data_IF_096624550192
#
_entry.id   IF_096624550192
#
_cell.length_a   1.000
_cell.length_b   1.000
_cell.length_c   1.000
_cell.angle_alpha   90.00
_cell.angle_beta   90.00
_cell.angle_gamma   90.00
#
_symmetry.space_group_name_H-M   'P 1'
#
loop_
_entity.id
_entity.type
_entity.pdbx_description
1 polymer ?
#
# COMPACT_ATOMS: atom_id res chain seq x y z
N UNK A 1 -28.90 22.36 -50.02
CA UNK A 1 -28.77 20.91 -49.07
C UNK A 1 -27.08 20.68 -49.09
N UNK A 2 -26.89 20.40 -48.47
CA UNK A 2 -25.28 19.92 -48.10
C UNK A 2 -24.90 18.28 -49.27
N UNK A 3 -24.23 18.70 -49.38
CA UNK A 3 -23.64 17.55 -50.70
C UNK A 3 -23.15 16.63 -49.56
N UNK A 4 -23.05 15.22 -49.56
CA UNK A 4 -22.04 14.02 -48.94
C UNK A 4 -20.80 14.19 -48.49
N UNK A 5 -19.95 14.82 -49.77
CA UNK A 5 -18.61 15.33 -49.66
C UNK A 5 -18.84 16.48 -48.55
N UNK A 6 -19.13 17.51 -48.82
CA UNK A 6 -19.38 18.72 -48.15
C UNK A 6 -19.69 18.08 -46.54
N UNK A 7 -20.47 17.07 -45.99
CA UNK A 7 -20.69 16.98 -44.58
C UNK A 7 -19.41 16.26 -43.99
N UNK A 8 -19.44 15.63 -44.75
CA UNK A 8 -17.57 14.25 -44.71
C UNK A 8 -16.57 15.03 -44.03
N UNK A 9 -16.12 16.37 -44.98
CA UNK A 9 -15.07 17.11 -44.76
C UNK A 9 -15.28 17.90 -43.72
N UNK A 10 -16.56 18.65 -43.37
CA UNK A 10 -16.68 19.16 -42.17
C UNK A 10 -16.81 18.40 -41.03
N UNK A 11 -17.43 16.91 -41.20
CA UNK A 11 -16.91 16.48 -40.33
C UNK A 11 -15.79 16.13 -39.79
N UNK A 12 -14.47 15.91 -40.56
CA UNK A 12 -13.44 15.79 -40.43
C UNK A 12 -12.60 16.83 -39.97
N UNK A 13 -12.78 18.42 -39.99
CA UNK A 13 -12.49 19.11 -39.72
C UNK A 13 -12.80 19.34 -38.34
N UNK A 14 -13.66 19.19 -38.21
CA UNK A 14 -14.33 18.64 -36.43
C UNK A 14 -13.52 17.91 -35.52
N UNK A 15 -13.35 17.20 -36.16
CA UNK A 15 -12.72 16.12 -35.33
C UNK A 15 -10.98 16.24 -35.46
N UNK A 16 -10.91 17.00 -36.07
CA UNK A 16 -9.43 17.39 -35.99
C UNK A 16 -9.35 18.96 -35.47
N UNK A 17 -9.88 19.23 -34.70
CA UNK A 17 -10.26 20.58 -33.97
C UNK A 17 -10.37 20.10 -32.84
N UNK A 18 -11.16 19.06 -32.42
CA UNK A 18 -11.93 18.59 -31.40
C UNK A 18 -10.83 17.55 -30.77
N UNK A 19 -9.77 16.71 -31.26
CA UNK A 19 -8.88 16.21 -31.53
C UNK A 19 -9.38 14.48 -30.88
N UNK A 20 -10.69 14.87 -31.31
CA UNK A 20 -11.09 13.02 -31.34
C UNK A 20 -10.63 12.11 -32.25
N UNK A 21 -10.72 10.78 -32.01
CA UNK A 21 -9.88 9.52 -32.98
C UNK A 21 -10.31 9.92 -34.42
N UNK A 22 -9.67 10.06 -35.23
CA UNK A 22 -9.61 9.82 -36.72
C UNK A 22 -9.41 8.57 -37.18
N UNK A 23 -10.78 8.59 -37.94
CA UNK A 23 -10.55 7.04 -39.02
C UNK A 23 -11.69 7.04 -39.93
N UNK A 24 -11.89 6.64 -41.52
CA UNK A 24 -12.65 6.62 -41.99
C UNK A 24 -14.19 6.53 -41.65
N UNK A 25 -14.28 5.56 -41.36
CA UNK A 25 -15.45 4.86 -40.28
C UNK A 25 -15.87 6.35 -39.48
N UNK A 26 -14.82 6.41 -38.63
CA UNK A 26 -15.39 7.30 -37.53
C UNK A 26 -16.27 8.94 -38.23
N UNK A 27 -15.38 9.73 -39.36
CA UNK A 27 -15.77 10.61 -39.54
C UNK A 27 -17.06 10.31 -40.20
N UNK A 28 -17.00 9.03 -41.72
CA UNK A 28 -18.42 8.75 -41.96
C UNK A 28 -19.39 8.90 -40.57
N UNK A 29 -19.41 8.23 -40.10
CA UNK A 29 -20.44 8.26 -38.89
C UNK A 29 -20.53 9.63 -38.35
N UNK A 30 -19.68 10.96 -38.00
CA UNK A 30 -19.55 11.38 -37.66
C UNK A 30 -20.40 12.39 -38.46
N UNK A 31 -20.37 12.38 -40.00
CA UNK A 31 -21.01 13.44 -41.09
C UNK A 31 -22.35 12.73 -41.10
N UNK A 32 -23.23 11.56 -40.87
CA UNK A 32 -24.17 10.35 -40.52
C UNK A 32 -24.13 9.83 -42.28
N UNK A 33 -22.68 9.65 -42.82
CA UNK A 33 -22.85 9.34 -43.91
C UNK A 33 -22.35 8.03 -44.36
N UNK A 34 -22.61 7.03 -45.07
CA UNK A 34 -21.86 5.71 -45.14
C UNK A 34 -20.22 5.84 -45.98
N UNK A 35 -19.61 5.26 -45.56
CA UNK A 35 -18.30 4.71 -45.59
C UNK A 35 -17.89 4.72 -46.83
N UNK A 36 -19.01 3.99 -48.05
CA UNK A 36 -18.18 3.85 -49.16
C UNK A 36 -18.54 5.28 -50.20
N UNK A 37 -19.26 6.37 -49.47
CA UNK A 37 -18.52 7.29 -50.44
C UNK A 37 -17.19 7.87 -49.94
N UNK A 38 -16.25 7.76 -49.42
CA UNK A 38 -14.75 7.41 -49.33
C UNK A 38 -14.22 6.81 -50.20
N UNK A 39 -14.99 5.70 -51.21
CA UNK A 39 -14.75 5.01 -51.70
C UNK A 39 -14.26 5.43 -53.27
N UNK A 40 -15.71 7.08 -53.47
CA UNK A 40 -15.47 7.24 -55.18
C UNK A 40 -14.04 7.92 -55.51
N UNK A 41 -13.61 7.61 -56.72
CA UNK A 41 -12.33 8.09 -57.55
C UNK A 41 -12.67 9.27 -57.85
N UNK A 42 -13.41 10.13 -57.79
CA UNK A 42 -13.61 11.57 -58.10
C UNK A 42 -11.99 12.47 -57.09
N UNK A 43 -11.26 12.81 -58.10
CA UNK A 43 -9.94 13.26 -57.02
C UNK A 43 -9.87 13.98 -56.03
N UNK A 44 -11.53 15.00 -55.89
CA UNK A 44 -11.74 15.32 -54.36
C UNK A 44 -11.60 14.35 -53.77
N UNK A 45 -12.52 13.49 -53.39
CA UNK A 45 -12.38 12.39 -52.35
C UNK A 45 -11.22 11.53 -52.37
N UNK A 46 -10.31 11.40 -53.07
CA UNK A 46 -9.58 10.42 -52.98
C UNK A 46 -8.37 11.69 -52.32
N UNK A 47 -8.46 13.30 -52.61
CA UNK A 47 -7.41 13.72 -51.93
C UNK A 47 -7.76 14.08 -50.33
N UNK A 48 -9.43 13.84 -49.78
CA UNK A 48 -10.27 13.99 -48.69
C UNK A 48 -9.76 12.53 -47.84
N UNK A 49 -9.98 11.73 -48.61
CA UNK A 49 -8.99 10.01 -48.23
C UNK A 49 -7.81 9.89 -47.59
N UNK A 50 -6.79 10.59 -48.73
CA UNK A 50 -5.62 10.95 -48.19
C UNK A 50 -5.12 11.41 -46.74
N UNK A 51 -5.95 13.12 -46.67
CA UNK A 51 -6.06 13.67 -45.93
C UNK A 51 -6.37 12.84 -44.35
N UNK A 52 -7.16 12.16 -44.51
CA UNK A 52 -7.98 11.68 -43.26
C UNK A 52 -7.36 10.19 -43.02
N UNK A 53 -6.25 9.93 -43.76
CA UNK A 53 -5.44 8.67 -43.81
C UNK A 53 -4.13 8.96 -42.63
N UNK A 54 -3.66 10.18 -43.28
CA UNK A 54 -2.39 10.90 -42.78
C UNK A 54 -2.84 11.64 -41.11
N UNK A 55 -4.09 11.94 -41.14
CA UNK A 55 -4.41 12.53 -39.25
C UNK A 55 -4.82 11.85 -38.93
N UNK A 56 -5.19 10.40 -39.15
CA UNK A 56 -5.11 8.79 -38.39
C UNK A 56 -3.54 8.96 -37.72
N UNK A 57 -2.90 8.78 -39.02
CA UNK A 57 -1.48 8.29 -38.86
C UNK A 57 -1.08 9.02 -37.40
N UNK A 58 -0.58 10.62 -37.76
CA UNK A 58 -0.52 11.68 -36.82
C UNK A 58 -1.66 11.38 -35.26
N UNK A 59 -2.63 11.04 -35.40
CA UNK A 59 -3.42 10.74 -34.26
C UNK A 59 -3.02 10.11 -32.91
N UNK A 60 -2.36 8.80 -33.98
CA UNK A 60 -2.01 7.35 -33.37
C UNK A 60 -0.78 7.50 -32.42
N UNK A 61 0.23 8.29 -33.79
CA UNK A 61 1.32 8.66 -32.65
C UNK A 61 1.48 9.44 -31.62
N UNK A 62 0.64 10.57 -31.31
CA UNK A 62 0.39 11.83 -30.52
C UNK A 62 -0.13 10.87 -29.01
N UNK A 63 -1.54 9.63 -29.49
CA UNK A 63 -1.62 9.31 -28.63
C UNK A 63 -1.08 8.20 -27.75
N UNK A 64 0.22 7.19 -28.44
CA UNK A 64 1.28 6.36 -28.24
C UNK A 64 2.09 7.39 -27.58
N UNK A 65 2.69 8.47 -28.19
CA UNK A 65 3.41 9.28 -26.70
C UNK A 65 2.58 9.84 -25.66
N UNK A 66 1.40 10.16 -25.64
CA UNK A 66 0.80 10.62 -24.38
C UNK A 66 0.77 8.97 -23.70
N UNK A 67 0.79 7.45 -24.38
CA UNK A 67 0.41 6.74 -23.44
C UNK A 67 2.24 6.51 -22.68
N UNK A 68 3.60 6.55 -23.69
CA UNK A 68 4.55 6.99 -23.21
C UNK A 68 5.40 7.68 -22.21
N UNK A 69 4.61 8.94 -22.24
CA UNK A 69 4.23 10.07 -20.77
C UNK A 69 4.01 9.65 -19.71
N UNK A 70 2.61 8.80 -19.42
CA UNK A 70 2.05 8.33 -18.25
C UNK A 70 2.92 7.10 -17.76
N UNK A 71 3.60 6.11 -19.09
CA UNK A 71 4.29 5.18 -18.42
C UNK A 71 4.98 5.83 -17.66
N UNK A 72 6.28 6.78 -18.09
CA UNK A 72 7.22 7.04 -17.50
C UNK A 72 7.19 7.65 -16.43
N UNK A 73 6.18 9.21 -16.11
CA UNK A 73 5.53 9.17 -15.01
C UNK A 73 5.37 8.40 -13.70
N UNK A 74 4.50 7.07 -14.29
CA UNK A 74 4.11 5.62 -13.21
C UNK A 74 5.62 5.02 -12.51
N UNK A 75 6.08 4.66 -13.72
CA UNK A 75 7.34 4.33 -13.29
C UNK A 75 8.69 5.14 -12.46
N UNK A 76 8.74 6.47 -12.79
CA UNK A 76 9.40 7.58 -11.81
C UNK A 76 8.35 7.15 -10.32
N UNK A 77 7.21 6.85 -10.23
CA UNK A 77 6.26 6.59 -8.91
C UNK A 77 6.81 5.75 -8.40
N UNK A 78 6.77 4.47 -8.99
CA UNK A 78 7.07 2.96 -8.72
C UNK A 78 9.24 3.27 -7.89
N UNK A 79 9.53 3.51 -8.86
CA UNK A 79 10.76 3.89 -8.19
C UNK A 79 10.85 4.46 -6.75
N UNK A 80 10.24 5.55 -6.32
CA UNK A 80 10.39 6.51 -5.44
C UNK A 80 10.05 5.46 -4.42
N UNK A 81 8.80 5.02 -4.17
CA UNK A 81 8.06 4.34 -3.14
C UNK A 81 8.81 2.82 -3.17
N UNK A 82 9.46 2.49 -4.19
CA UNK A 82 10.33 1.34 -3.85
C UNK A 82 11.49 1.77 -3.10
N UNK A 83 12.33 2.79 -3.38
CA UNK A 83 13.16 3.61 -2.46
C UNK A 83 12.65 3.85 -0.92
N UNK A 84 11.66 4.42 -0.74
CA UNK A 84 11.00 4.47 0.27
C UNK A 84 10.86 3.20 1.41
N UNK A 85 10.32 1.85 0.31
CA UNK A 85 10.40 0.84 0.89
C UNK A 85 11.64 -0.03 2.14
N UNK A 86 12.55 0.55 0.93
CA UNK A 86 14.03 -0.24 0.85
C UNK A 86 14.29 0.60 2.16
N UNK A 87 14.27 1.68 2.44
CA UNK A 87 14.41 2.44 3.34
C UNK A 87 14.26 2.28 4.81
N UNK A 88 12.69 1.68 4.70
CA UNK A 88 12.10 1.45 5.72
C UNK A 88 12.56 0.13 6.15
N UNK A 89 12.77 -0.79 5.52
CA UNK A 89 13.49 -2.09 5.20
C UNK A 89 14.59 -1.81 5.85
N UNK A 90 15.76 -1.13 5.52
CA UNK A 90 16.85 -0.89 5.98
C UNK A 90 17.03 -0.76 7.67
N UNK A 91 16.57 -1.68 8.10
CA UNK A 91 16.45 -1.82 9.32
C UNK A 91 18.61 -2.97 9.82
N UNK A 92 18.50 -2.37 10.15
CA UNK A 92 19.78 -3.42 10.61
C UNK A 92 19.31 -5.01 11.52
N UNK A 93 19.32 -5.95 11.08
CA UNK A 93 18.47 -7.10 11.74
C UNK A 93 19.66 -7.31 12.73
N UNK A 94 21.04 -6.58 12.71
CA UNK A 94 21.71 -6.42 13.98
C UNK A 94 21.28 -5.75 15.19
N UNK A 95 20.80 -4.43 14.97
CA UNK A 95 20.37 -3.93 15.96
C UNK A 95 19.20 -4.41 16.72
N UNK A 96 18.58 -5.07 15.68
CA UNK A 96 17.28 -5.66 16.71
C UNK A 96 17.28 -7.02 17.55
N UNK A 97 18.71 -7.41 16.68
CA UNK A 97 19.10 -8.42 17.59
C UNK A 97 19.50 -8.00 19.11
N UNK A 98 20.13 -6.88 19.39
CA UNK A 98 20.96 -6.34 20.66
C UNK A 98 20.20 -5.99 21.44
N UNK A 99 18.54 -5.31 20.93
CA UNK A 99 17.66 -5.17 21.98
C UNK A 99 17.07 -6.39 22.95
N UNK A 100 16.63 -7.02 21.40
CA UNK A 100 15.75 -8.42 21.74
C UNK A 100 17.00 -9.20 22.93
N UNK A 101 18.29 -9.22 22.79
CA UNK A 101 19.18 -10.19 23.95
C UNK A 101 19.37 -9.18 24.93
N UNK A 102 18.79 -7.67 25.27
CA UNK A 102 19.05 -7.36 26.38
C UNK A 102 17.93 -7.63 27.13
N UNK A 103 16.57 -7.77 26.57
CA UNK A 103 15.48 -7.86 27.20
C UNK A 103 15.33 -9.68 27.30
N UNK A 104 15.83 -10.58 26.64
CA UNK A 104 16.52 -12.14 27.37
C UNK A 104 17.52 -12.23 28.33
N UNK A 105 18.29 -10.94 28.33
CA UNK A 105 18.89 -11.39 29.62
C UNK A 105 18.39 -10.82 30.92
N UNK A 106 17.29 -9.46 30.53
CA UNK A 106 16.60 -9.14 32.35
C UNK A 106 15.34 -10.15 32.42
N UNK A 107 15.15 -10.78 31.22
CA UNK A 107 13.84 -11.77 31.35
C UNK A 107 14.59 -12.48 32.58
N UNK A 108 15.68 -13.55 32.06
CA UNK A 108 16.35 -14.58 32.78
C UNK A 108 16.94 -14.06 34.22
N UNK A 109 16.90 -13.02 34.62
CA UNK A 109 17.41 -12.24 35.59
C UNK A 109 16.24 -11.95 36.37
N UNK A 110 15.23 -11.63 35.82
CA UNK A 110 13.64 -11.86 37.06
C UNK A 110 13.18 -13.43 37.22
N UNK A 111 13.42 -14.42 36.16
CA UNK A 111 12.96 -15.65 36.57
C UNK A 111 14.27 -16.37 38.17
N UNK A 112 15.27 -15.84 37.67
CA UNK A 112 16.40 -15.90 38.85
C UNK A 112 16.13 -15.77 40.48
N UNK A 113 15.41 -14.05 40.11
CA UNK A 113 15.22 -13.29 41.46
C UNK A 113 13.76 -14.28 42.01
N UNK A 114 12.94 -14.77 40.80
CA UNK A 114 11.44 -15.35 41.31
C UNK A 114 12.14 -16.58 42.37
N UNK A 115 12.93 -17.45 41.83
CA UNK A 115 13.62 -18.51 41.66
C UNK A 115 14.08 -18.91 43.46
N UNK A 116 14.79 -17.44 43.51
CA UNK A 116 15.53 -17.19 44.95
C UNK A 116 14.20 -16.91 46.19
N UNK A 117 13.64 -15.95 45.69
CA UNK A 117 12.33 -15.69 46.79
C UNK A 117 11.64 -16.79 47.07
N UNK A 118 11.36 -17.97 45.84
CA UNK A 118 10.60 -19.50 46.61
C UNK A 118 11.39 -20.06 47.18
N UNK A 119 12.52 -20.11 47.32
CA UNK A 119 13.54 -20.27 47.94
C UNK A 119 13.26 -20.53 49.83
N UNK A 120 13.59 -18.69 49.37
CA UNK A 120 13.71 -18.37 51.02
C UNK A 120 12.17 -18.02 51.25
N UNK A 121 10.97 -18.01 50.97
CA UNK A 121 10.13 -18.34 51.20
C UNK A 121 9.11 -20.02 51.60
N UNK A 122 10.13 -20.56 51.19
CA UNK A 122 10.19 -22.02 51.11
C UNK A 122 10.95 -22.43 52.76
N UNK A 123 12.03 -21.82 53.08
CA UNK A 123 12.66 -21.79 54.24
C UNK A 123 11.78 -21.41 55.09
N UNK A 124 11.16 -19.85 55.05
CA UNK A 124 10.66 -19.29 56.06
C UNK A 124 9.13 -20.26 56.37
N UNK A 125 8.67 -21.08 55.53
CA UNK A 125 7.57 -21.68 55.89
C UNK A 125 8.09 -22.66 56.82
N UNK A 126 9.09 -23.36 56.43
CA UNK A 126 9.48 -24.56 57.36
C UNK A 126 10.16 -23.91 58.91
N UNK A 127 10.77 -22.73 58.75
CA UNK A 127 11.11 -22.18 60.02
C UNK A 127 9.87 -21.76 60.85
N UNK A 128 8.23 -21.26 59.84
CA UNK A 128 7.44 -21.04 60.91
C UNK A 128 6.90 -22.37 61.54
N UNK A 129 6.94 -23.55 60.47
CA UNK A 129 6.64 -24.63 61.09
C UNK A 129 7.54 -25.44 62.08
N UNK A 130 8.75 -25.37 62.21
CA UNK A 130 9.55 -25.60 63.42
C UNK A 130 10.01 -24.63 64.56
N UNK A 131 9.50 -23.58 64.47
CA UNK A 131 9.21 -22.62 65.35
C UNK A 131 7.97 -23.30 66.41
N UNK A 132 8.59 -23.79 67.54
CA UNK A 132 7.51 -24.36 68.34
C UNK A 132 6.57 -23.69 68.88
N UNK A 133 6.43 -22.29 69.03
CA UNK A 133 5.47 -21.23 68.99
C UNK A 133 4.02 -21.52 67.47
N UNK A 134 3.20 -22.21 67.84
CA UNK A 134 1.97 -22.11 67.12
C UNK A 134 1.56 -20.21 67.02
N UNK A 135 2.30 -19.15 66.10
CA UNK A 135 1.78 -17.74 66.33
C UNK A 135 1.05 -17.59 64.96
N UNK A 136 -0.32 -17.84 64.89
CA UNK A 136 -1.09 -17.05 63.65
C UNK A 136 -0.38 -16.39 63.08
N UNK A 137 0.22 -15.63 62.15
CA UNK A 137 0.77 -14.47 61.85
C UNK A 137 -0.83 -14.06 60.48
N UNK A 138 -1.41 -12.85 61.25
CA UNK A 138 -2.71 -12.20 60.39
C UNK A 138 -1.89 -11.37 59.34
N UNK A 139 -1.61 -11.69 58.10
CA UNK A 139 -1.48 -10.49 57.24
C UNK A 139 -2.65 -10.00 56.20
N UNK A 140 -2.68 -8.77 55.46
CA UNK A 140 -3.69 -8.15 55.38
C UNK A 140 -3.23 -8.09 54.12
N UNK A 141 -4.04 -8.62 52.93
CA UNK A 141 -4.37 -9.57 51.49
C UNK A 141 -4.22 -8.49 50.86
N UNK A 142 -5.06 -7.32 51.05
CA UNK A 142 -4.28 -6.38 50.21
C UNK A 142 -3.09 -4.92 50.14
N UNK A 143 -2.14 -4.74 51.50
CA UNK A 143 -1.37 -4.16 51.48
C UNK A 143 -0.05 -5.31 51.92
N UNK A 144 -0.19 -6.32 52.50
CA UNK A 144 0.82 -7.59 52.96
C UNK A 144 1.36 -6.59 53.89
N UNK A 145 0.73 -6.04 54.90
CA UNK A 145 1.18 -5.85 56.36
C UNK A 145 0.51 -6.59 57.54
N UNK A 146 1.45 -6.78 58.20
CA UNK A 146 1.09 -7.69 59.05
C UNK A 146 0.49 -7.24 60.10
N UNK A 147 -1.11 -7.96 60.66
CA UNK A 147 -1.49 -7.17 61.56
C UNK A 147 -1.82 -7.41 62.95
N UNK A 148 -1.89 -8.82 63.11
CA UNK A 148 -1.38 -9.50 64.22
C UNK A 148 -0.68 -10.85 64.34
N UNK A 149 0.21 -10.81 65.74
CA UNK A 149 0.86 -12.03 66.16
C UNK A 149 0.25 -12.38 67.10
N UNK A 150 -0.41 -13.78 67.14
CA UNK A 150 -1.12 -14.61 68.34
C UNK A 150 -0.56 -15.93 68.70
N UNK A 151 0.11 -15.71 69.77
CA UNK A 151 0.98 -17.07 70.32
C UNK A 151 0.13 -17.70 71.12
N UNK A 152 -0.64 -19.46 70.12
CA UNK A 152 -1.19 -20.18 71.28
C UNK A 152 -0.23 -20.90 72.36
N UNK A 153 -0.24 -20.92 73.51
CA UNK A 153 0.64 -21.79 74.08
C UNK A 153 -0.11 -22.82 74.88
N UNK A 154 0.20 -23.97 74.59
CA UNK A 154 -0.72 -25.08 75.28
C UNK A 154 0.20 -25.31 76.41
#
# INVERSE_FOLDING_TARGET
>A
MSSAYDDIKRAFEEMKSDGSKITKNAVATRAKRNIANLSKEEEKWVKLRENIEKAQLTWEEKNKDNLIKQLRTKVAELKSKLAKEKQKNEIDPKEIDKDFEKLLVRLQEMYAEIDKLKLINADLKNQLQHSGQHTEIRVDTSTGEIIELVSTKQ
#
